data_IF_863361135462
#
_entry.id   IF_863361135462
#
_cell.length_a   1.000
_cell.length_b   1.000
_cell.length_c   1.000
_cell.angle_alpha   90.00
_cell.angle_beta   90.00
_cell.angle_gamma   90.00
#
_symmetry.space_group_name_H-M   'P 1'
#
loop_
_entity.id
_entity.type
_entity.pdbx_description
1 polymer ?
#
# COMPACT_ATOMS: atom_id res chain seq x y z
N UNK A 1 -17.91 0.26 -52.06
CA UNK A 1 -16.83 -0.66 -51.88
C UNK A 1 -17.05 -0.57 -50.93
N UNK A 2 -16.68 -1.49 -49.79
CA UNK A 2 -16.78 -1.42 -48.14
C UNK A 2 -15.87 -2.42 -48.03
N UNK A 3 -14.90 -2.00 -47.03
CA UNK A 3 -14.10 -2.71 -45.80
C UNK A 3 -13.78 -1.79 -44.79
N UNK A 4 -14.77 -2.02 -43.53
CA UNK A 4 -14.81 -2.81 -42.36
C UNK A 4 -13.90 -1.80 -41.24
N UNK A 5 -14.82 -1.32 -40.09
CA UNK A 5 -14.33 -1.47 -39.29
C UNK A 5 -13.73 -2.66 -38.55
N UNK A 6 -13.36 -2.81 -37.82
CA UNK A 6 -13.16 -3.80 -37.04
C UNK A 6 -12.83 -3.42 -35.43
N UNK A 7 -14.51 -3.02 -34.66
CA UNK A 7 -14.34 -2.88 -33.15
C UNK A 7 -13.97 -4.36 -32.52
N UNK A 8 -12.81 -4.22 -31.92
CA UNK A 8 -12.71 -4.78 -30.65
C UNK A 8 -13.37 -5.37 -29.78
N UNK A 9 -14.76 -5.53 -29.26
CA UNK A 9 -15.37 -5.64 -28.54
C UNK A 9 -14.63 -6.23 -27.34
N UNK A 10 -15.02 -5.85 -25.97
CA UNK A 10 -14.51 -6.32 -24.97
C UNK A 10 -15.47 -8.03 -24.53
N UNK A 11 -14.81 -8.84 -24.29
CA UNK A 11 -15.61 -10.25 -24.08
C UNK A 11 -15.56 -10.41 -22.66
N UNK A 12 -16.66 -9.87 -21.60
CA UNK A 12 -16.93 -10.28 -20.24
C UNK A 12 -16.82 -12.13 -20.19
N UNK A 13 -15.98 -12.35 -19.61
CA UNK A 13 -15.97 -13.44 -19.27
C UNK A 13 -16.90 -13.78 -18.69
N UNK A 14 -18.50 -14.54 -19.21
CA UNK A 14 -19.15 -15.25 -18.30
C UNK A 14 -19.19 -16.82 -18.13
N UNK A 15 -19.11 -17.29 -16.97
CA UNK A 15 -18.65 -18.74 -16.97
C UNK A 15 -20.36 -19.26 -16.33
N UNK A 16 -20.98 -19.82 -17.81
CA UNK A 16 -21.85 -20.81 -18.44
C UNK A 16 -21.76 -22.00 -18.02
N UNK A 17 -22.23 -22.59 -16.83
CA UNK A 17 -22.47 -23.71 -16.26
C UNK A 17 -23.08 -24.51 -17.07
N UNK A 18 -22.56 -25.88 -18.24
CA UNK A 18 -23.45 -26.89 -18.81
C UNK A 18 -23.49 -27.96 -18.14
N UNK A 19 -24.17 -28.19 -17.56
CA UNK A 19 -24.88 -29.32 -16.89
C UNK A 19 -24.93 -30.65 -18.53
N UNK A 20 -23.88 -31.21 -18.14
CA UNK A 20 -23.79 -32.44 -19.15
C UNK A 20 -24.02 -33.88 -18.12
N UNK A 21 -25.11 -34.40 -18.71
CA UNK A 21 -25.17 -36.26 -18.35
C UNK A 21 -23.95 -37.10 -18.27
N UNK A 22 -24.15 -37.22 -17.31
CA UNK A 22 -23.34 -38.34 -17.36
C UNK A 22 -22.87 -39.53 -15.68
N UNK A 23 -23.82 -40.55 -15.99
CA UNK A 23 -24.10 -41.35 -14.55
C UNK A 23 -22.44 -42.07 -14.46
N UNK A 24 -21.86 -41.85 -13.29
CA UNK A 24 -21.16 -42.45 -12.21
C UNK A 24 -21.47 -43.08 -11.04
N UNK A 25 -21.98 -43.79 -10.87
CA UNK A 25 -22.11 -44.58 -9.86
C UNK A 25 -21.09 -44.23 -8.45
N UNK A 26 -20.75 -43.50 -7.36
CA UNK A 26 -19.61 -43.36 -6.76
C UNK A 26 -20.28 -43.72 -5.11
N UNK A 27 -19.73 -45.12 -4.98
CA UNK A 27 -21.11 -45.65 -3.25
C UNK A 27 -20.51 -44.44 -2.40
N UNK A 28 -21.22 -44.05 -1.62
CA UNK A 28 -20.57 -42.75 -0.33
C UNK A 28 -20.34 -43.90 1.12
N UNK A 29 -19.30 -43.85 1.62
CA UNK A 29 -19.29 -43.81 2.89
C UNK A 29 -19.07 -42.08 4.10
N UNK A 30 -20.41 -42.35 4.45
CA UNK A 30 -20.21 -41.07 5.25
C UNK A 30 -20.11 -41.39 6.97
N UNK A 31 -18.69 -41.47 7.46
CA UNK A 31 -18.46 -41.60 8.88
C UNK A 31 -19.11 -40.38 10.17
N UNK A 32 -20.55 -40.38 10.01
CA UNK A 32 -21.06 -39.50 11.38
C UNK A 32 -19.86 -39.32 12.74
N UNK A 33 -19.35 -38.38 13.06
CA UNK A 33 -18.57 -38.48 14.43
C UNK A 33 -19.78 -37.34 14.91
N UNK A 34 -20.97 -37.82 15.83
CA UNK A 34 -21.19 -36.98 17.06
C UNK A 34 -20.43 -36.58 18.32
N UNK A 35 -20.20 -35.15 18.39
CA UNK A 35 -19.76 -35.08 19.55
C UNK A 35 -20.13 -33.37 20.25
N UNK A 36 -21.66 -33.56 21.12
CA UNK A 36 -22.11 -32.82 22.19
C UNK A 36 -21.41 -31.06 22.49
N UNK A 37 -22.82 -30.44 22.13
CA UNK A 37 -22.31 -29.11 22.61
C UNK A 37 -22.51 -29.01 24.49
N UNK A 38 -21.41 -28.15 24.76
CA UNK A 38 -21.53 -26.84 25.92
C UNK A 38 -21.67 -25.93 25.59
N UNK A 39 -22.70 -24.89 26.08
CA UNK A 39 -22.94 -23.62 26.19
C UNK A 39 -22.31 -23.70 27.54
N UNK A 40 -22.01 -22.11 27.87
CA UNK A 40 -21.22 -21.57 28.92
C UNK A 40 -22.02 -19.97 28.67
N UNK A 41 -22.69 -19.60 29.59
CA UNK A 41 -23.68 -18.26 29.45
C UNK A 41 -22.85 -17.41 30.44
N UNK A 42 -22.71 -16.44 30.30
CA UNK A 42 -22.42 -15.31 31.45
C UNK A 42 -20.69 -14.80 31.67
N UNK A 43 -20.84 -13.21 31.96
CA UNK A 43 -20.79 -12.31 32.09
C UNK A 43 -20.30 -11.14 31.79
N UNK A 44 -21.14 -10.20 31.50
CA UNK A 44 -21.11 -9.26 31.59
C UNK A 44 -19.93 -7.96 32.45
N UNK A 45 -19.64 -6.72 31.30
CA UNK A 45 -18.86 -5.46 31.72
C UNK A 45 -17.98 -5.05 32.72
N UNK A 46 -17.07 -4.34 31.63
CA UNK A 46 -16.66 -2.90 32.48
C UNK A 46 -16.50 -1.76 31.40
N UNK A 47 -17.30 -0.80 31.38
CA UNK A 47 -16.71 0.59 30.33
C UNK A 47 -16.19 1.40 31.57
N UNK A 48 -14.78 2.03 31.38
CA UNK A 48 -14.38 2.85 32.23
C UNK A 48 -13.46 4.01 31.06
N UNK A 49 -14.73 5.05 31.31
CA UNK A 49 -14.69 6.46 30.92
C UNK A 49 -14.04 7.21 31.11
N UNK A 50 -13.38 8.20 29.69
CA UNK A 50 -12.84 9.35 30.28
C UNK A 50 -12.66 10.33 31.34
N UNK A 51 -11.36 10.87 32.18
CA UNK A 51 -11.94 12.11 32.72
C UNK A 51 -11.54 13.47 32.13
N UNK A 52 -12.67 13.77 32.93
CA UNK A 52 -12.88 15.82 32.41
C UNK A 52 -12.51 16.53 33.37
N UNK A 53 -11.59 17.75 32.98
CA UNK A 53 -11.28 18.83 34.11
C UNK A 53 -11.69 19.41 34.78
N UNK A 54 -11.27 19.69 36.24
CA UNK A 54 -11.76 20.38 36.71
C UNK A 54 -11.51 21.96 36.52
N UNK A 55 -11.99 23.02 37.10
CA UNK A 55 -11.12 24.70 36.77
C UNK A 55 -11.56 25.01 38.50
N UNK A 56 -10.54 25.77 38.92
CA UNK A 56 -10.96 26.57 40.42
C UNK A 56 -10.54 27.89 39.74
N UNK A 57 -11.35 28.70 40.40
CA UNK A 57 -11.45 30.15 39.84
C UNK A 57 -11.11 30.43 41.24
N UNK A 58 -10.11 32.05 41.33
CA UNK A 58 -9.56 33.05 42.42
C UNK A 58 -10.03 34.14 41.50
N UNK A 59 -11.35 35.25 41.74
CA UNK A 59 -11.44 36.81 41.71
C UNK A 59 -10.35 37.19 42.25
N UNK A 60 -9.38 38.20 42.60
CA UNK A 60 -10.23 39.79 41.85
C UNK A 60 -8.91 40.36 42.31
N UNK A 61 -8.53 41.06 41.49
CA UNK A 61 -7.88 42.76 41.21
C UNK A 61 -8.10 43.72 40.04
N UNK A 62 -8.83 44.92 40.66
CA UNK A 62 -9.43 45.21 39.59
C UNK A 62 -8.14 46.34 39.00
N UNK A 63 -7.74 46.96 38.13
CA UNK A 63 -7.94 48.31 37.38
C UNK A 63 -7.73 48.59 35.85
N UNK A 64 -8.92 49.32 35.70
CA UNK A 64 -9.31 50.22 34.84
C UNK A 64 -8.58 50.58 33.55
N UNK A 65 -9.07 50.40 32.24
CA UNK A 65 -9.04 50.38 31.46
C UNK A 65 -8.57 52.15 30.56
N UNK A 66 -7.40 52.26 30.53
CA UNK A 66 -7.22 53.62 29.73
C UNK A 66 -7.71 53.89 28.34
N UNK A 67 -8.10 55.31 28.52
CA UNK A 67 -9.17 55.68 26.96
C UNK A 67 -8.01 55.95 25.36
N UNK A 68 -8.74 55.82 24.73
CA UNK A 68 -7.98 55.40 23.26
C UNK A 68 -8.00 56.96 22.42
N UNK A 69 -6.58 57.60 22.26
CA UNK A 69 -6.45 58.77 21.43
C UNK A 69 -5.71 59.25 20.69
N UNK A 70 -6.32 58.64 19.40
CA UNK A 70 -5.67 59.60 18.48
C UNK A 70 -4.66 59.13 17.94
N UNK A 71 -4.26 58.62 16.63
CA UNK A 71 -2.98 59.10 15.63
C UNK A 71 -3.44 60.26 15.64
N UNK A 72 -1.53 60.44 16.11
CA UNK A 72 -0.77 61.56 15.60
C UNK A 72 0.34 61.37 14.43
N UNK A 73 -0.14 61.19 13.36
CA UNK A 73 1.29 61.27 12.37
C UNK A 73 2.22 61.96 12.38
N UNK A 74 3.59 61.98 13.18
CA UNK A 74 4.58 62.37 12.69
C UNK A 74 5.99 61.50 12.20
N UNK A 75 5.41 61.76 11.11
CA UNK A 75 6.87 60.82 9.88
C UNK A 75 7.92 61.76 10.43
N UNK A 76 9.04 60.96 11.02
CA UNK A 76 10.32 61.31 11.48
C UNK A 76 10.83 60.17 10.61
N UNK A 77 12.06 59.99 9.76
CA UNK A 77 12.86 59.11 9.03
C UNK A 77 14.11 58.96 9.82
N UNK A 78 14.25 58.42 10.47
CA UNK A 78 16.02 58.08 10.82
C UNK A 78 17.17 57.80 10.03
N UNK A 79 17.61 59.18 9.47
CA UNK A 79 18.66 58.80 8.53
C UNK A 79 19.49 57.56 8.85
N UNK A 80 19.74 56.60 7.97
CA UNK A 80 20.03 55.38 8.13
C UNK A 80 22.01 55.78 8.28
N UNK A 81 22.34 55.59 9.74
CA UNK A 81 24.10 55.40 9.33
C UNK A 81 24.44 53.86 9.38
N UNK A 82 24.85 53.46 7.68
CA UNK A 82 25.17 52.55 7.73
C UNK A 82 26.06 52.33 8.09
N UNK A 83 26.00 50.97 9.28
CA UNK A 83 26.64 50.10 9.74
C UNK A 83 27.11 49.25 8.33
N UNK A 84 28.35 49.10 7.90
CA UNK A 84 29.28 47.96 6.75
C UNK A 84 29.07 46.57 7.81
N UNK A 85 27.54 46.23 7.74
CA UNK A 85 27.46 44.74 8.55
C UNK A 85 27.69 44.04 7.06
N UNK A 86 28.93 43.25 6.71
CA UNK A 86 29.46 42.73 5.96
C UNK A 86 28.72 41.32 6.44
N UNK A 87 27.92 40.99 5.89
CA UNK A 87 27.08 39.73 6.15
C UNK A 87 27.71 38.57 5.43
N UNK A 88 28.60 38.64 4.77
CA UNK A 88 29.36 38.02 4.24
C UNK A 88 29.94 36.52 5.19
N UNK A 89 30.59 37.29 6.21
CA UNK A 89 31.28 36.76 7.29
C UNK A 89 30.89 35.85 8.48
N UNK A 90 29.73 35.70 8.65
CA UNK A 90 28.61 35.64 10.17
C UNK A 90 27.91 33.94 9.32
N UNK A 91 27.40 33.77 7.72
CA UNK A 91 27.12 32.24 7.95
C UNK A 91 28.29 31.12 6.90
N UNK A 92 29.30 31.02 7.95
CA UNK A 92 30.21 30.04 7.82
C UNK A 92 29.25 28.82 8.24
N UNK A 93 28.76 28.01 7.17
CA UNK A 93 28.18 26.90 7.37
C UNK A 93 29.39 25.70 7.99
N UNK A 94 30.30 25.66 8.45
CA UNK A 94 31.16 24.93 9.25
C UNK A 94 31.15 23.93 10.09
N UNK A 95 30.07 23.28 10.26
CA UNK A 95 29.64 22.12 10.97
C UNK A 95 27.96 21.74 10.67
N UNK A 96 27.59 22.56 9.83
CA UNK A 96 25.96 22.05 10.19
C UNK A 96 25.48 20.98 8.84
N UNK A 97 26.24 21.56 7.82
CA UNK A 97 25.74 20.87 6.48
C UNK A 97 25.66 18.95 6.44
N UNK A 98 25.86 19.07 7.44
CA UNK A 98 25.87 17.25 7.97
C UNK A 98 24.74 17.02 8.17
N UNK A 99 23.65 17.38 8.53
CA UNK A 99 22.30 17.39 8.79
C UNK A 99 21.34 17.09 7.73
N UNK A 100 21.81 17.69 6.37
CA UNK A 100 21.25 17.45 5.36
C UNK A 100 21.56 16.15 3.93
N UNK A 101 20.62 15.50 4.27
CA UNK A 101 20.81 14.06 3.39
C UNK A 101 20.24 14.66 2.00
N UNK A 102 20.75 14.67 0.84
CA UNK A 102 20.16 14.24 -0.38
C UNK A 102 19.49 13.27 -1.20
N UNK A 103 18.23 13.16 -1.50
CA UNK A 103 17.65 12.18 -1.81
C UNK A 103 18.76 11.08 -2.56
N UNK A 104 19.19 9.68 -3.19
CA UNK A 104 19.66 9.45 -4.22
C UNK A 104 18.64 9.23 -5.64
N UNK A 105 19.76 10.07 -6.41
CA UNK A 105 18.17 9.87 -8.16
C UNK A 105 18.56 8.78 -8.62
N UNK A 106 19.41 8.11 -8.47
CA UNK A 106 20.02 7.09 -9.80
C UNK A 106 19.99 5.49 -8.71
N UNK A 107 19.62 4.17 -9.56
CA UNK A 107 19.67 2.77 -9.11
C UNK A 107 18.58 2.71 -7.71
N UNK A 108 17.75 3.68 -7.41
CA UNK A 108 16.64 3.45 -6.00
C UNK A 108 15.52 3.57 -6.92
N UNK A 109 15.54 2.71 -8.05
CA UNK A 109 13.82 2.21 -8.40
C UNK A 109 12.81 2.02 -7.15
N UNK A 110 11.73 1.99 -7.95
CA UNK A 110 10.23 1.46 -6.48
C UNK A 110 9.48 0.75 -7.53
N UNK A 111 9.28 -0.20 -6.66
CA UNK A 111 8.34 -1.31 -7.15
C UNK A 111 6.60 -0.95 -6.23
N UNK A 112 6.05 0.14 -5.82
CA UNK A 112 4.70 0.20 -5.16
C UNK A 112 4.94 0.28 -3.92
N UNK A 113 3.73 -0.25 -3.25
CA UNK A 113 3.05 -0.60 -1.87
C UNK A 113 4.70 -1.78 -1.10
N UNK A 114 5.10 -1.08 0.07
CA UNK A 114 5.97 -1.53 0.76
C UNK A 114 7.93 -1.22 0.31
N UNK A 115 7.52 -1.39 -1.22
CA UNK A 115 9.70 -0.85 -1.59
C UNK A 115 10.24 0.22 -1.47
N UNK A 116 9.38 1.15 -0.57
CA UNK A 116 10.54 2.18 0.52
C UNK A 116 10.86 1.76 1.96
N UNK A 117 10.65 0.47 2.31
CA UNK A 117 11.11 -0.04 3.53
C UNK A 117 12.02 -1.25 3.04
N UNK A 118 12.91 -1.30 4.49
CA UNK A 118 14.14 -2.03 4.25
C UNK A 118 13.28 -3.76 3.73
N UNK A 119 13.89 -4.40 2.37
CA UNK A 119 13.26 -5.56 1.75
C UNK A 119 13.48 -6.94 3.01
N UNK A 120 12.00 -7.09 2.84
CA UNK A 120 11.08 -8.18 3.86
C UNK A 120 11.83 -9.42 3.88
N UNK A 121 11.84 -9.86 5.05
CA UNK A 121 12.45 -11.39 5.17
C UNK A 121 11.15 -12.13 4.80
N UNK A 122 11.66 -13.65 4.80
CA UNK A 122 10.51 -14.56 4.52
C UNK A 122 9.48 -14.66 5.54
N UNK A 123 9.77 -14.46 6.68
CA UNK A 123 8.80 -14.62 7.86
C UNK A 123 7.89 -13.10 7.80
N UNK A 124 8.25 -11.80 7.27
CA UNK A 124 8.12 -10.44 7.08
C UNK A 124 6.81 -10.82 5.28
N UNK A 125 7.26 -11.83 4.33
CA UNK A 125 6.44 -11.36 3.62
C UNK A 125 5.74 -12.90 3.80
N UNK A 126 5.68 -13.70 5.14
CA UNK A 126 4.23 -14.85 5.50
C UNK A 126 3.49 -13.65 6.37
N UNK A 127 3.72 -13.03 7.08
CA UNK A 127 2.45 -11.94 7.53
C UNK A 127 1.93 -11.38 6.00
N UNK A 128 2.45 -10.99 5.47
CA UNK A 128 1.98 -9.73 4.61
C UNK A 128 0.71 -10.95 3.77
N UNK A 129 0.90 -12.01 3.58
CA UNK A 129 0.38 -12.93 3.14
C UNK A 129 -0.77 -13.33 4.16
N UNK A 130 -0.23 -13.74 4.88
CA UNK A 130 -1.87 -13.87 6.03
C UNK A 130 -2.41 -13.31 6.30
N UNK A 131 -2.49 -11.75 5.72
CA UNK A 131 -2.73 -10.61 6.27
C UNK A 131 -3.94 -10.45 4.98
N UNK A 132 -3.45 -11.31 3.53
CA UNK A 132 -4.14 -11.55 2.75
C UNK A 132 -5.01 -12.14 2.88
N UNK A 133 -4.99 -13.32 3.33
CA UNK A 133 -5.58 -14.45 3.60
C UNK A 133 -6.91 -14.05 4.64
N UNK A 134 -6.48 -13.98 5.51
CA UNK A 134 -7.39 -13.13 6.50
C UNK A 134 -8.51 -12.09 6.52
N UNK A 135 -8.22 -11.62 5.05
CA UNK A 135 -9.24 -10.51 4.20
C UNK A 135 -10.67 -11.64 3.66
N UNK A 136 -10.27 -12.86 3.55
CA UNK A 136 -10.82 -13.32 2.44
C UNK A 136 -10.35 -12.86 1.23
N UNK A 137 -9.24 -12.41 0.56
CA UNK A 137 -8.62 -12.56 -0.82
C UNK A 137 -8.10 -13.76 -1.09
N UNK A 138 -8.19 -13.59 -2.55
CA UNK A 138 -7.52 -14.68 -2.98
C UNK A 138 -5.71 -14.24 -3.69
N UNK A 139 -4.92 -15.10 -3.29
CA UNK A 139 -3.56 -14.83 -3.42
C UNK A 139 -3.03 -14.85 -4.98
N UNK A 140 -2.67 -14.10 -5.55
CA UNK A 140 -1.62 -14.68 -6.91
C UNK A 140 -0.36 -14.41 -7.05
N UNK A 141 0.24 -15.25 -7.65
CA UNK A 141 1.96 -14.28 -8.73
C UNK A 141 1.93 -13.89 -9.69
N UNK A 142 2.31 -12.98 -10.00
CA UNK A 142 3.06 -12.25 -11.15
C UNK A 142 4.25 -12.09 -11.33
N UNK A 143 4.98 -12.69 -12.50
CA UNK A 143 6.12 -12.30 -12.35
C UNK A 143 6.57 -11.67 -14.01
N UNK A 144 7.58 -11.07 -13.90
CA UNK A 144 8.22 -10.39 -15.15
C UNK A 144 9.84 -10.30 -15.49
N UNK A 145 10.61 -10.68 -16.69
CA UNK A 145 11.59 -10.77 -17.26
C UNK A 145 12.44 -10.25 -17.89
N UNK A 146 12.12 -9.07 -18.64
CA UNK A 146 12.27 -7.78 -19.49
C UNK A 146 12.09 -7.03 -18.88
N UNK A 147 10.69 -6.22 -18.20
CA UNK A 147 10.09 -5.24 -18.20
C UNK A 147 9.63 -4.80 -17.26
N UNK A 148 10.46 -4.60 -15.73
CA UNK A 148 10.22 -4.63 -14.44
C UNK A 148 9.65 -3.54 -13.78
N UNK A 149 9.70 -2.38 -14.73
CA UNK A 149 9.33 -1.03 -14.24
C UNK A 149 8.15 -0.07 -16.21
N UNK A 150 7.26 0.13 -15.51
CA UNK A 150 6.21 0.69 -16.48
C UNK A 150 7.04 1.48 -17.72
N UNK A 151 6.54 1.54 -18.95
CA UNK A 151 7.08 2.32 -20.02
C UNK A 151 6.08 2.82 -20.70
N UNK A 152 6.28 3.59 -21.90
CA UNK A 152 5.17 4.05 -23.10
C UNK A 152 6.00 3.94 -24.37
N UNK A 153 5.50 2.57 -25.44
CA UNK A 153 5.82 2.85 -26.67
C UNK A 153 4.73 2.54 -27.28
N UNK A 154 3.65 1.53 -27.17
CA UNK A 154 2.40 1.46 -28.13
C UNK A 154 1.31 3.13 -28.45
N UNK A 155 1.25 3.54 -26.97
CA UNK A 155 0.32 4.52 -27.17
C UNK A 155 0.66 5.93 -25.39
N UNK A 156 0.40 6.97 -26.32
CA UNK A 156 0.96 7.95 -25.41
C UNK A 156 -0.48 9.02 -24.94
N UNK A 157 -1.82 8.48 -24.83
CA UNK A 157 -2.86 8.81 -24.49
C UNK A 157 -2.95 8.55 -22.88
N UNK A 158 -3.81 10.38 -22.20
CA UNK A 158 -3.87 9.78 -20.43
C UNK A 158 -4.25 8.72 -20.02
N UNK A 159 -4.16 8.11 -19.40
CA UNK A 159 -4.40 6.70 -18.83
C UNK A 159 -4.03 5.63 -19.15
N UNK A 160 -2.86 5.30 -20.32
CA UNK A 160 -2.24 4.74 -21.22
C UNK A 160 -0.86 4.00 -20.83
N UNK A 161 -0.67 3.47 -20.00
CA UNK A 161 1.41 2.95 -20.23
C UNK A 161 1.34 1.20 -20.08
N UNK A 162 2.52 0.94 -20.61
CA UNK A 162 3.01 -0.08 -21.04
C UNK A 162 4.01 -1.08 -20.17
N UNK A 163 3.50 -2.17 -19.79
CA UNK A 163 4.67 -2.99 -18.51
C UNK A 163 3.68 -3.27 -17.37
N UNK A 164 2.63 -2.45 -16.97
CA UNK A 164 1.60 -2.65 -16.07
C UNK A 164 1.40 -3.98 -15.77
N UNK A 165 0.78 -5.05 -17.12
CA UNK A 165 0.85 -6.28 -17.19
C UNK A 165 2.12 -6.82 -17.03
N UNK A 166 2.02 -8.29 -16.07
CA UNK A 166 2.95 -8.67 -15.86
C UNK A 166 2.27 -10.46 -15.81
N UNK A 167 3.35 -10.91 -16.63
CA UNK A 167 3.09 -13.05 -16.65
C UNK A 167 2.37 -13.70 -15.12
N UNK A 168 1.29 -14.29 -15.68
CA UNK A 168 0.86 -14.43 -14.33
C UNK A 168 1.67 -16.12 -14.21
N UNK A 169 1.61 -16.44 -12.52
CA UNK A 169 2.47 -17.63 -12.33
C UNK A 169 1.57 -18.90 -12.03
N UNK A 170 1.50 -19.50 -12.47
CA UNK A 170 -0.17 -20.72 -12.34
C UNK A 170 -1.07 -19.87 -13.03
N UNK A 171 -2.17 -20.18 -11.40
CA UNK A 171 -3.14 -19.26 -11.45
C UNK A 171 -3.40 -19.16 -9.86
N UNK A 172 -4.62 -18.24 -9.87
CA UNK A 172 -5.04 -17.53 -8.28
C UNK A 172 -5.05 -18.55 -7.68
N UNK A 173 -4.60 -18.84 -6.41
CA UNK A 173 -4.24 -20.21 -5.21
C UNK A 173 -5.79 -20.00 -4.87
N UNK A 174 -7.09 -20.29 -5.06
CA UNK A 174 -8.30 -20.59 -4.88
C UNK A 174 -8.86 -21.23 -3.39
N UNK A 175 -9.18 -21.07 -2.55
CA UNK A 175 -9.53 -21.49 -1.31
C UNK A 175 -7.46 -22.08 -0.84
N UNK A 176 -7.31 -21.74 -0.77
CA UNK A 176 -5.71 -21.33 -0.13
C UNK A 176 -5.58 -20.83 1.00
N UNK A 177 -5.61 -21.49 2.13
CA UNK A 177 -5.79 -21.27 3.45
C UNK A 177 -4.32 -21.20 4.23
N UNK A 178 -3.39 -21.20 3.53
CA UNK A 178 -2.10 -21.76 4.71
C UNK A 178 -0.71 -20.77 3.45
N UNK A 179 -0.25 -19.30 3.85
CA UNK A 179 0.55 -18.61 3.57
C UNK A 179 1.76 -19.13 2.82
N UNK A 180 2.34 -20.24 4.06
CA UNK A 180 3.73 -21.58 3.57
C UNK A 180 3.50 -21.69 2.16
N UNK A 181 2.28 -22.00 1.18
CA UNK A 181 1.69 -22.90 0.40
C UNK A 181 2.75 -21.55 -1.03
N UNK A 182 1.80 -20.18 -0.47
CA UNK A 182 1.93 -19.08 -1.17
C UNK A 182 3.67 -18.88 -1.21
N UNK A 183 4.10 -18.69 -0.34
CA UNK A 183 5.52 -18.38 -0.54
C UNK A 183 6.76 -19.62 -1.23
N UNK A 184 6.21 -20.90 -1.12
CA UNK A 184 6.45 -22.16 -1.63
C UNK A 184 6.52 -21.85 -2.99
N UNK A 185 5.33 -21.59 -3.72
CA UNK A 185 5.19 -20.90 -5.02
C UNK A 185 6.24 -19.44 -5.95
N UNK A 186 6.65 -18.54 -4.84
CA UNK A 186 7.01 -17.71 -5.07
C UNK A 186 9.02 -18.02 -4.67
N UNK A 187 9.23 -19.17 -4.11
CA UNK A 187 10.17 -20.25 -4.38
C UNK A 187 10.61 -20.70 -5.37
N UNK A 188 9.47 -21.79 -5.92
CA UNK A 188 9.19 -22.60 -7.55
C UNK A 188 9.84 -20.94 -8.70
N UNK A 189 8.78 -20.31 -8.37
CA UNK A 189 8.94 -19.24 -9.40
C UNK A 189 10.21 -18.40 -9.59
N UNK A 190 10.88 -18.35 -8.62
CA UNK A 190 12.48 -17.44 -8.30
C UNK A 190 13.32 -18.78 -8.61
N UNK A 191 13.31 -19.91 -8.61
CA UNK A 191 14.04 -21.53 -8.91
C UNK A 191 14.02 -21.16 -10.62
N UNK A 192 12.63 -21.12 -11.41
CA UNK A 192 12.48 -21.18 -12.48
C UNK A 192 12.90 -20.18 -13.09
N UNK A 193 12.77 -18.84 -13.16
CA UNK A 193 12.88 -17.53 -13.26
C UNK A 193 13.89 -16.77 -12.88
N UNK A 194 15.21 -16.81 -12.14
CA UNK A 194 15.83 -15.99 -11.47
C UNK A 194 16.07 -14.78 -11.60
N UNK A 195 16.16 -14.75 -12.84
CA UNK A 195 16.29 -13.20 -13.47
C UNK A 195 14.94 -11.90 -13.24
N UNK A 196 13.79 -12.80 -12.94
CA UNK A 196 12.64 -12.06 -12.67
C UNK A 196 12.25 -11.53 -11.59
N UNK A 197 11.68 -10.32 -11.85
CA UNK A 197 10.98 -9.73 -10.99
C UNK A 197 9.37 -10.53 -10.48
N UNK A 198 9.13 -10.80 -9.26
CA UNK A 198 8.08 -11.40 -8.78
C UNK A 198 7.50 -10.56 -7.82
N UNK A 199 6.28 -10.76 -7.80
CA UNK A 199 5.10 -9.80 -7.29
C UNK A 199 4.16 -10.52 -6.95
N UNK A 200 3.32 -10.52 -5.34
CA UNK A 200 2.69 -11.30 -4.76
C UNK A 200 1.29 -10.03 -4.77
N UNK A 201 0.48 -10.83 -5.79
CA UNK A 201 -1.03 -9.64 -5.69
C UNK A 201 -2.31 -10.65 -4.91
N UNK A 202 -3.37 -9.73 -4.94
CA UNK A 202 -4.65 -10.27 -4.04
C UNK A 202 -5.97 -9.81 -4.71
N UNK A 203 -6.74 -10.50 -4.90
CA UNK A 203 -8.21 -9.96 -5.11
C UNK A 203 -8.61 -9.98 -4.06
N UNK A 204 -9.71 -8.94 -4.22
CA UNK A 204 -11.61 -8.98 -3.44
C UNK A 204 -12.62 -9.40 -4.50
N UNK A 205 -12.87 -10.50 -4.85
CA UNK A 205 -14.03 -11.10 -5.59
C UNK A 205 -15.36 -10.51 -5.40
N UNK A 206 -15.32 -9.99 -4.07
CA UNK A 206 -16.41 -9.19 -3.48
C UNK A 206 -16.86 -7.76 -4.14
N UNK A 207 -15.33 -7.19 -4.03
CA UNK A 207 -15.48 -5.46 -4.66
C UNK A 207 -15.01 -5.38 -5.99
N UNK A 208 -14.65 -7.25 -6.97
CA UNK A 208 -14.06 -6.89 -8.03
C UNK A 208 -12.79 -6.25 -8.62
N UNK A 209 -12.15 -6.37 -6.88
CA UNK A 209 -10.68 -5.27 -7.39
C UNK A 209 -9.23 -6.14 -6.73
N UNK A 210 -8.28 -5.93 -7.25
CA UNK A 210 -7.11 -6.08 -7.19
C UNK A 210 -6.57 -4.80 -5.82
N UNK A 211 -6.59 -5.63 -4.30
CA UNK A 211 -6.41 -4.65 -3.26
C UNK A 211 -5.12 -5.13 -2.80
N UNK A 212 -4.28 -5.81 -2.56
CA UNK A 212 -3.03 -5.73 -2.69
C UNK A 212 -1.62 -6.24 -3.42
N UNK A 213 -0.63 -5.24 -3.60
CA UNK A 213 0.36 -5.48 -4.70
C UNK A 213 1.45 -5.42 -4.00
N UNK A 214 2.66 -6.22 -4.07
CA UNK A 214 3.81 -5.84 -3.35
C UNK A 214 5.23 -6.94 -3.67
N UNK A 215 6.47 -6.47 -3.60
CA UNK A 215 6.91 -7.01 -4.36
C UNK A 215 7.84 -8.33 -3.54
N UNK A 216 7.89 -9.24 -4.02
CA UNK A 216 8.44 -10.63 -3.16
C UNK A 216 9.96 -10.99 -3.05
N UNK A 217 10.22 -10.88 -4.81
CA UNK A 217 11.68 -11.02 -5.39
C UNK A 217 12.03 -9.94 -6.31
N UNK A 218 13.21 -9.59 -6.32
CA UNK A 218 14.18 -8.80 -7.23
C UNK A 218 15.09 -9.42 -7.55
N UNK A 219 15.63 -9.48 -8.82
CA UNK A 219 16.58 -10.13 -10.02
C UNK A 219 17.71 -9.18 -9.12
N UNK A 220 19.11 -10.21 -9.22
CA UNK A 220 20.36 -9.56 -8.30
C UNK A 220 20.95 -8.12 -9.37
N UNK A 221 20.78 -7.43 -8.56
CA UNK A 221 21.31 -5.70 -9.26
C UNK A 221 19.97 -4.71 -9.29
N UNK A 222 19.06 -5.08 -9.20
CA UNK A 222 17.72 -4.57 -8.79
C UNK A 222 17.29 -4.07 -7.70
#
# INVERSE_FOLDING_TARGET
>A
YNVIKNHITYQTLSFHYIKGSGHQKVHIELKKKKKKSRRSNMASSVISSAAVATRSNVTQASSMVAPFTGLKSTATFPVSRKQNLDITSIASNGGRVRCMQVWPPINMKKYETLSYLPDLSDEQLLKEVEYLLKNGWVPCLEFETEHGFVYRENHKSPGYYDGRYWTMWKLPMFGCTDATQVLAEVQEAKKAYPQAWIRIIGFDNVRQVQCISFIAYKPEGY
#
